data_IF_045294441517
#
_entry.id   IF_045294441517
#
_cell.length_a   1.000
_cell.length_b   1.000
_cell.length_c   1.000
_cell.angle_alpha   90.00
_cell.angle_beta   90.00
_cell.angle_gamma   90.00
#
_symmetry.space_group_name_H-M   'P 1'
#
loop_
_entity.id
_entity.type
_entity.pdbx_description
1 polymer ?
#
# COMPACT_ATOMS: atom_id res chain seq x y z
N UNK A 1 -0.05 -7.03 5.55
CA UNK A 1 0.44 -7.78 6.19
C UNK A 1 1.91 -7.54 6.78
N UNK A 2 3.34 -6.90 6.20
CA UNK A 2 4.00 -6.93 6.98
C UNK A 2 4.09 -6.05 8.20
N UNK A 3 2.78 -4.94 8.39
CA UNK A 3 2.99 -4.63 10.06
C UNK A 3 2.22 -5.03 11.01
N UNK A 4 1.43 -5.86 10.55
CA UNK A 4 0.55 -7.07 11.40
C UNK A 4 1.36 -8.05 11.55
N UNK A 5 2.05 -8.42 10.96
CA UNK A 5 3.56 -9.67 11.09
C UNK A 5 4.53 -8.88 12.56
N UNK A 6 5.06 -7.83 12.68
CA UNK A 6 5.82 -7.14 13.28
C UNK A 6 5.10 -6.97 14.84
N UNK A 7 3.70 -6.75 14.79
CA UNK A 7 2.97 -6.47 16.01
C UNK A 7 2.76 -8.04 16.58
N UNK A 8 2.79 -9.36 15.93
CA UNK A 8 2.46 -10.80 16.23
C UNK A 8 3.50 -10.51 16.55
N UNK A 9 5.03 -10.55 16.56
CA UNK A 9 6.41 -11.03 16.90
C UNK A 9 6.30 -9.99 17.79
N UNK A 10 5.96 -8.94 18.44
CA UNK A 10 6.30 -7.87 19.16
C UNK A 10 5.19 -8.62 20.37
N UNK A 11 4.56 -9.20 20.61
CA UNK A 11 4.03 -9.95 21.45
C UNK A 11 4.66 -11.12 22.18
N UNK A 12 5.56 -11.46 20.93
CA UNK A 12 6.74 -12.90 22.08
C UNK A 12 8.01 -11.82 22.54
N UNK A 13 8.42 -10.80 21.54
CA UNK A 13 9.71 -10.36 22.14
C UNK A 13 9.48 -8.62 22.17
N UNK A 14 9.49 -8.01 22.84
CA UNK A 14 9.73 -6.62 22.75
C UNK A 14 10.99 -6.15 22.84
N UNK A 15 12.31 -6.56 22.94
CA UNK A 15 13.75 -5.86 22.37
C UNK A 15 14.03 -5.85 21.18
N UNK A 16 12.89 -4.92 20.35
CA UNK A 16 13.34 -4.90 19.07
C UNK A 16 14.01 -3.23 18.46
N UNK A 17 14.83 -3.53 17.74
CA UNK A 17 15.87 -2.21 17.31
C UNK A 17 14.86 -1.82 15.97
N UNK A 18 14.37 -0.92 15.55
CA UNK A 18 14.44 -0.09 14.24
C UNK A 18 15.66 -0.01 13.69
N UNK A 19 15.47 -0.72 12.69
CA UNK A 19 17.05 -0.99 11.92
C UNK A 19 16.45 -1.27 10.35
N UNK A 20 17.19 -0.73 9.14
CA UNK A 20 16.53 -0.62 7.72
C UNK A 20 18.29 -1.39 7.43
N UNK A 21 18.09 -2.58 6.70
CA UNK A 21 18.90 -3.25 6.00
C UNK A 21 19.14 -2.18 4.80
N UNK A 22 19.97 -2.15 4.18
CA UNK A 22 19.99 -1.02 2.55
C UNK A 22 18.91 -1.81 1.67
N UNK A 23 18.50 -0.43 1.50
CA UNK A 23 17.56 -0.51 0.32
C UNK A 23 15.97 -0.42 0.97
N UNK A 24 15.95 -1.17 2.03
CA UNK A 24 14.66 -1.26 2.88
C UNK A 24 14.12 -0.05 3.21
N UNK A 25 12.67 0.26 2.41
CA UNK A 25 11.90 1.16 3.57
C UNK A 25 11.68 1.44 4.62
N UNK A 26 11.31 -0.03 5.36
CA UNK A 26 10.94 -0.37 6.91
C UNK A 26 11.77 -1.44 7.35
N UNK A 27 12.05 -1.90 8.54
CA UNK A 27 12.63 -2.41 8.72
C UNK A 27 13.11 -3.20 10.70
N UNK A 28 12.89 -3.55 11.23
CA UNK A 28 13.23 -4.19 12.07
C UNK A 28 13.67 -5.82 12.56
N UNK A 29 14.69 -5.61 13.59
CA UNK A 29 15.64 -6.22 14.39
C UNK A 29 15.04 -6.96 16.03
N UNK A 30 14.90 -8.39 15.93
CA UNK A 30 14.18 -8.75 16.94
C UNK A 30 15.35 -8.99 17.67
N UNK A 31 16.19 -8.87 18.66
CA UNK A 31 17.50 -8.57 19.17
C UNK A 31 17.72 -10.48 19.57
N UNK A 32 16.79 -10.89 20.30
CA UNK A 32 16.53 -11.80 20.90
C UNK A 32 16.36 -13.50 20.09
N UNK A 33 16.37 -13.36 18.86
CA UNK A 33 16.36 -14.56 18.02
C UNK A 33 16.80 -13.73 16.57
N UNK A 34 17.88 -12.58 16.84
CA UNK A 34 18.54 -12.10 15.47
C UNK A 34 17.63 -12.44 14.21
N UNK A 35 16.63 -12.48 14.35
CA UNK A 35 15.43 -11.80 13.35
C UNK A 35 15.56 -10.34 12.49
N UNK A 36 15.54 -10.48 11.82
CA UNK A 36 15.12 -9.22 10.42
C UNK A 36 14.51 -9.16 10.29
N UNK A 37 13.48 -8.79 10.12
CA UNK A 37 12.16 -8.16 9.44
C UNK A 37 11.93 -7.03 8.28
N UNK A 38 12.19 -7.09 6.91
CA UNK A 38 12.60 -5.76 6.44
C UNK A 38 11.08 -5.82 5.26
N UNK A 39 10.75 -4.22 4.94
CA UNK A 39 9.64 -4.06 4.13
C UNK A 39 10.65 -3.63 2.81
N UNK A 40 10.84 -4.11 1.51
CA UNK A 40 10.85 -3.31 0.07
C UNK A 40 9.95 -2.92 -0.52
N UNK A 41 8.90 -1.87 -1.19
CA UNK A 41 8.15 -1.54 -1.88
C UNK A 41 8.23 -1.86 -3.04
N UNK A 42 7.97 -2.82 -3.72
CA UNK A 42 8.18 -2.46 -5.49
C UNK A 42 6.20 -3.10 -5.72
N UNK A 43 5.88 -1.51 -6.68
CA UNK A 43 4.85 -2.16 -6.93
C UNK A 43 4.30 -2.81 -8.32
N UNK A 44 5.44 -3.53 -9.13
CA UNK A 44 5.00 -3.80 -10.35
C UNK A 44 6.21 -4.91 -10.44
N UNK A 45 7.49 -5.01 -9.47
CA UNK A 45 8.58 -6.04 -9.31
C UNK A 45 9.30 -5.27 -10.34
N UNK A 46 9.12 -4.81 -11.43
CA UNK A 46 9.63 -4.32 -12.42
C UNK A 46 10.78 -2.83 -12.16
N UNK A 47 11.28 -2.39 -12.37
CA UNK A 47 11.75 -0.55 -13.07
C UNK A 47 10.58 -0.13 -13.40
N UNK A 48 9.94 0.90 -12.84
CA UNK A 48 9.65 1.68 -13.69
C UNK A 48 9.48 3.01 -13.87
N UNK A 49 9.56 3.80 -14.54
CA UNK A 49 9.82 5.27 -14.48
C UNK A 49 9.01 6.49 -15.35
N UNK A 50 8.99 7.62 -15.07
CA UNK A 50 8.63 8.23 -15.58
C UNK A 50 8.94 8.42 -17.57
N UNK A 51 8.53 8.55 -18.74
CA UNK A 51 8.99 8.70 -19.82
C UNK A 51 7.81 10.14 -20.64
N UNK A 52 8.87 10.22 -21.72
CA UNK A 52 8.63 11.42 -22.32
C UNK A 52 9.08 11.62 -23.91
N UNK A 53 8.64 12.04 -24.62
CA UNK A 53 9.07 12.20 -26.17
C UNK A 53 10.65 12.88 -25.49
N UNK A 54 11.70 12.57 -27.10
CA UNK A 54 12.67 13.30 -26.94
C UNK A 54 12.74 14.20 -28.11
N UNK A 55 13.18 15.49 -28.30
CA UNK A 55 13.19 16.44 -29.49
C UNK A 55 13.75 15.75 -30.81
N UNK A 56 14.73 14.71 -30.29
CA UNK A 56 15.50 14.12 -31.72
C UNK A 56 14.74 12.64 -32.23
N UNK A 57 13.71 13.04 -31.67
CA UNK A 57 12.28 11.89 -32.06
C UNK A 57 12.73 10.38 -31.84
N UNK A 58 12.14 9.35 -32.20
CA UNK A 58 12.26 7.68 -31.98
C UNK A 58 11.18 7.25 -31.93
N UNK A 59 10.93 5.61 -31.73
CA UNK A 59 10.18 4.36 -32.66
C UNK A 59 8.71 5.09 -31.39
N UNK A 60 9.25 5.56 -30.37
CA UNK A 60 7.57 5.48 -29.73
C UNK A 60 7.03 6.83 -30.27
N UNK A 61 7.89 8.09 -30.23
CA UNK A 61 7.42 8.61 -30.80
C UNK A 61 7.05 8.68 -32.39
N UNK A 62 7.20 8.27 -33.00
CA UNK A 62 7.09 7.78 -34.41
C UNK A 62 5.64 7.27 -34.25
N UNK A 63 5.10 6.16 -33.64
CA UNK A 63 3.90 5.80 -33.16
C UNK A 63 3.15 6.59 -32.14
N UNK A 64 3.25 8.00 -32.19
CA UNK A 64 2.07 9.40 -31.45
C UNK A 64 2.39 9.03 -30.01
N UNK A 65 3.42 8.32 -29.45
CA UNK A 65 3.54 8.01 -28.05
C UNK A 65 4.32 9.81 -27.93
N UNK A 66 3.46 10.30 -26.92
CA UNK A 66 4.36 11.95 -25.96
C UNK A 66 5.04 11.69 -24.72
N UNK A 67 3.91 10.99 -23.84
CA UNK A 67 4.54 11.10 -22.63
C UNK A 67 3.72 9.71 -22.40
N UNK A 68 4.55 8.92 -21.27
CA UNK A 68 4.16 7.56 -20.58
C UNK A 68 5.01 6.91 -19.33
N UNK A 69 4.60 5.54 -18.87
CA UNK A 69 5.20 5.27 -17.87
C UNK A 69 6.03 4.36 -18.60
N UNK A 70 7.70 4.47 -18.37
CA UNK A 70 8.51 3.43 -18.92
C UNK A 70 8.46 2.26 -18.04
N UNK A 71 8.11 1.18 -18.57
CA UNK A 71 7.96 -0.60 -17.44
C UNK A 71 9.41 -0.69 -17.97
N UNK A 72 10.35 -1.60 -17.37
CA UNK A 72 11.11 -2.64 -17.76
C UNK A 72 11.05 -3.87 -17.60
N UNK A 73 10.62 -4.40 -18.45
CA UNK A 73 10.49 -6.36 -18.15
C UNK A 73 11.56 -7.28 -17.66
N UNK A 74 12.50 -6.92 -18.12
CA UNK A 74 13.79 -7.62 -17.83
C UNK A 74 14.56 -7.12 -16.64
N UNK A 75 14.13 -5.78 -15.92
CA UNK A 75 14.91 -5.49 -15.04
C UNK A 75 13.86 -5.15 -13.51
N UNK A 76 14.31 -5.77 -12.25
CA UNK A 76 13.67 -5.71 -10.98
C UNK A 76 14.03 -4.46 -10.70
N UNK A 77 12.97 -3.51 -9.96
CA UNK A 77 12.60 -2.45 -10.00
C UNK A 77 13.76 -2.56 -8.41
N UNK A 78 14.40 -1.25 -8.16
CA UNK A 78 15.50 -0.59 -7.10
C UNK A 78 15.75 -1.28 -6.13
N UNK A 79 15.45 -1.33 -4.88
CA UNK A 79 15.64 -1.67 -3.87
C UNK A 79 15.70 -3.26 -3.43
N UNK A 80 14.70 -4.04 -3.89
CA UNK A 80 14.27 -5.06 -3.69
C UNK A 80 15.54 -6.35 -4.85
N UNK A 81 16.06 -5.75 -5.79
CA UNK A 81 16.89 -6.67 -6.35
C UNK A 81 18.27 -7.37 -5.95
N UNK A 82 18.52 -6.91 -4.77
CA UNK A 82 19.55 -7.51 -3.67
C UNK A 82 19.00 -8.00 -2.64
N UNK A 83 17.86 -7.77 -2.56
CA UNK A 83 16.92 -8.53 -1.60
C UNK A 83 16.75 -10.33 -1.63
N UNK A 84 17.22 -10.85 -2.54
CA UNK A 84 16.62 -12.76 -2.34
C UNK A 84 18.55 -13.08 -2.34
N UNK A 85 19.49 -12.03 -2.34
CA UNK A 85 20.56 -12.29 -1.80
C UNK A 85 20.85 -12.17 -0.18
N UNK A 86 19.80 -11.57 0.52
CA UNK A 86 20.34 -11.09 1.80
C UNK A 86 19.61 -11.74 3.10
N UNK A 87 18.46 -12.15 2.29
CA UNK A 87 17.10 -12.82 3.60
C UNK A 87 17.13 -14.38 2.74
N UNK A 88 16.30 -14.89 4.24
CA UNK A 88 16.58 -16.57 3.91
C UNK A 88 14.72 -16.90 3.65
N UNK A 89 13.97 -15.69 3.96
CA UNK A 89 12.40 -15.64 3.70
C UNK A 89 11.85 -14.81 2.61
N UNK A 90 11.84 -15.29 1.65
CA UNK A 90 11.08 -13.80 0.44
C UNK A 90 9.85 -13.84 0.69
N UNK A 91 8.88 -12.93 0.73
CA UNK A 91 7.27 -12.89 0.70
C UNK A 91 7.10 -11.82 -0.34
N UNK A 92 6.82 -12.22 -1.61
CA UNK A 92 6.50 -11.44 -2.92
C UNK A 92 4.80 -11.01 -3.01
N UNK A 93 4.36 -9.48 -3.23
CA UNK A 93 3.28 -9.77 -3.66
C UNK A 93 3.06 -8.25 -4.78
N UNK A 94 2.59 -8.77 -6.05
CA UNK A 94 2.24 -7.36 -6.61
C UNK A 94 0.88 -7.60 -7.13
N UNK A 95 0.14 -5.97 -7.01
CA UNK A 95 -1.03 -5.64 -6.35
C UNK A 95 -1.80 -4.56 -7.83
N UNK A 96 -2.52 -3.68 -7.47
CA UNK A 96 -3.45 -3.46 -8.21
C UNK A 96 -3.32 -2.31 -9.18
N UNK A 97 -2.10 -1.50 -9.25
CA UNK A 97 -0.77 -0.71 -10.21
C UNK A 97 -1.29 -1.40 -11.48
N UNK A 98 -1.35 -2.49 -11.96
CA UNK A 98 -1.23 -3.27 -13.29
C UNK A 98 -2.52 -2.92 -14.10
N UNK A 99 -3.64 -2.87 -13.44
CA UNK A 99 -4.86 -2.19 -14.12
C UNK A 99 -5.37 -0.99 -13.32
N UNK A 100 -4.97 0.08 -12.76
CA UNK A 100 -5.24 0.92 -12.12
C UNK A 100 -5.49 2.45 -13.13
N UNK A 101 -6.19 2.50 -13.65
CA UNK A 101 -6.27 3.71 -14.80
C UNK A 101 -5.85 4.92 -14.12
N UNK A 102 -5.94 5.44 -13.12
CA UNK A 102 -5.80 6.65 -12.39
C UNK A 102 -4.07 6.70 -11.82
N UNK A 103 -3.27 5.69 -12.40
CA UNK A 103 -1.97 5.61 -12.52
C UNK A 103 -1.37 5.66 -14.03
N UNK A 104 -1.67 5.06 -14.75
CA UNK A 104 -1.65 4.43 -15.98
C UNK A 104 -2.90 4.13 -17.09
N UNK A 105 -3.05 5.67 -16.89
CA UNK A 105 -4.34 6.05 -18.16
C UNK A 105 -4.07 5.45 -19.48
N UNK A 106 -5.01 4.63 -19.76
CA UNK A 106 -4.07 4.38 -21.61
C UNK A 106 -3.87 5.01 -22.93
N UNK A 107 -4.71 6.31 -22.50
CA UNK A 107 -4.23 7.32 -23.41
C UNK A 107 -3.81 8.45 -22.87
N UNK A 108 -3.55 9.16 -21.98
CA UNK A 108 -2.92 10.24 -21.25
C UNK A 108 -1.28 9.76 -20.89
N UNK A 109 -1.18 8.87 -20.23
CA UNK A 109 -0.32 8.14 -19.55
C UNK A 109 -0.04 6.69 -19.47
N UNK A 110 0.53 5.68 -20.65
CA UNK A 110 0.12 4.70 -21.06
C UNK A 110 1.36 3.71 -20.06
N UNK A 111 1.14 2.56 -19.89
CA UNK A 111 2.74 1.62 -20.29
C UNK A 111 3.27 1.53 -21.25
N UNK A 112 4.52 1.65 -21.49
CA UNK A 112 5.44 1.55 -22.16
C UNK A 112 6.37 0.37 -21.74
N UNK A 113 6.17 -0.83 -22.53
CA UNK A 113 7.47 -1.64 -22.50
C UNK A 113 8.91 -1.48 -23.02
N UNK A 114 9.59 -2.07 -21.81
CA UNK A 114 11.01 -1.79 -22.55
C UNK A 114 11.70 -3.40 -22.16
N UNK A 115 12.27 -3.86 -23.05
CA UNK A 115 13.76 -4.90 -22.71
C UNK A 115 14.90 -4.29 -23.36
N UNK A 116 15.49 -5.22 -22.48
CA UNK A 116 17.19 -4.49 -22.57
C UNK A 116 17.74 -3.21 -23.32
N UNK A 117 16.62 -2.41 -22.51
CA UNK A 117 16.85 -0.76 -23.05
C UNK A 117 15.39 -0.55 -24.22
N UNK A 118 15.11 -0.77 -24.53
CA UNK A 118 14.39 -0.85 -26.38
C UNK A 118 13.56 -1.12 -25.93
N UNK A 119 12.20 -0.01 -26.57
CA UNK A 119 10.64 -0.85 -26.63
C UNK A 119 10.46 -1.19 -27.28
N UNK A 120 9.10 -2.23 -26.92
CA UNK A 120 8.71 -2.98 -27.42
C UNK A 120 7.63 -2.71 -28.40
N UNK A 121 7.93 -2.72 -29.52
CA UNK A 121 6.83 -1.64 -30.83
C UNK A 121 5.60 -2.20 -30.67
N UNK A 122 5.54 -3.50 -30.54
CA UNK A 122 3.92 -4.31 -30.07
C UNK A 122 3.27 -3.59 -28.97
N UNK A 123 2.24 -3.11 -29.03
CA UNK A 123 1.18 -3.03 -27.34
C UNK A 123 1.02 -3.81 -27.08
N UNK A 124 2.19 -4.18 -26.04
CA UNK A 124 1.33 -5.22 -24.83
C UNK A 124 0.63 -4.75 -24.03
N UNK A 125 -0.63 -5.65 -23.69
CA UNK A 125 -1.52 -5.35 -22.88
C UNK A 125 -0.59 -5.63 -21.47
N UNK A 126 -1.42 -5.02 -20.51
CA UNK A 126 -0.86 -4.89 -19.07
C UNK A 126 -0.45 -6.62 -18.26
N UNK A 127 -2.05 -6.96 -18.79
CA UNK A 127 -1.42 -8.51 -18.25
C UNK A 127 -0.39 -9.49 -19.23
N UNK A 128 -0.02 -9.09 -20.23
CA UNK A 128 0.79 -9.83 -21.09
C UNK A 128 2.11 -9.30 -20.11
N UNK A 129 2.23 -7.75 -19.66
CA UNK A 129 3.39 -7.69 -19.26
C UNK A 129 3.36 -8.06 -17.92
N UNK A 130 2.38 -8.21 -17.08
CA UNK A 130 2.39 -9.06 -15.87
C UNK A 130 3.34 -10.68 -15.62
N UNK A 131 2.78 -11.07 -16.79
CA UNK A 131 2.95 -12.48 -17.39
C UNK A 131 4.34 -12.40 -17.37
N UNK A 132 4.88 -12.00 -18.07
CA UNK A 132 6.81 -11.94 -18.71
C UNK A 132 7.03 -10.89 -17.32
N UNK A 133 6.73 -10.42 -16.58
CA UNK A 133 7.65 -9.60 -15.56
C UNK A 133 7.69 -10.71 -14.55
N UNK A 134 6.86 -11.53 -13.92
CA UNK A 134 6.01 -12.75 -12.91
C UNK A 134 7.46 -14.04 -13.38
N UNK A 135 7.05 -14.12 -15.01
CA UNK A 135 8.50 -15.02 -14.91
C UNK A 135 10.11 -15.22 -14.93
N UNK A 136 10.20 -13.13 -15.37
CA UNK A 136 11.65 -12.61 -14.82
C UNK A 136 11.61 -12.44 -13.59
N UNK A 137 10.90 -12.31 -12.81
CA UNK A 137 10.82 -12.79 -11.18
C UNK A 137 11.48 -14.09 -10.65
N UNK A 138 10.70 -15.00 -11.25
CA UNK A 138 10.86 -16.11 -11.07
C UNK A 138 12.29 -16.61 -11.23
N UNK A 139 12.86 -16.72 -12.36
CA UNK A 139 13.99 -16.39 -12.61
C UNK A 139 15.17 -15.47 -12.22
N UNK A 140 14.91 -14.30 -11.70
CA UNK A 140 16.00 -13.57 -11.07
C UNK A 140 15.92 -14.17 -9.88
N UNK A 141 15.02 -14.30 -9.20
CA UNK A 141 15.04 -14.87 -7.39
C UNK A 141 15.74 -15.81 -7.72
N UNK A 142 15.67 -16.86 -7.99
CA UNK A 142 15.61 -18.67 -8.33
C UNK A 142 17.65 -18.47 -8.58
N UNK A 143 18.06 -17.17 -9.51
CA UNK A 143 19.36 -17.78 -9.52
C UNK A 143 20.49 -16.98 -8.66
N UNK A 144 19.41 -15.85 -7.61
CA UNK A 144 20.33 -15.26 -7.10
C UNK A 144 19.85 -15.43 -5.15
N UNK A 145 18.87 -16.14 -4.74
CA UNK A 145 18.19 -16.54 -3.84
C UNK A 145 19.19 -17.82 -3.05
N UNK A 146 19.59 -18.35 -2.28
CA UNK A 146 20.44 -19.22 -1.46
C UNK A 146 19.49 -20.58 -1.94
N UNK A 147 19.83 -21.85 -2.39
CA UNK A 147 19.03 -23.29 -2.66
C UNK A 147 17.93 -23.80 -1.38
N UNK A 148 18.43 -23.07 -0.30
CA UNK A 148 17.17 -23.61 0.52
C UNK A 148 16.63 -22.50 1.17
N UNK A 149 16.28 -21.00 0.51
CA UNK A 149 15.55 -20.35 1.14
C UNK A 149 13.99 -20.31 0.83
N UNK A 150 13.10 -19.64 1.33
CA UNK A 150 11.99 -19.88 1.00
C UNK A 150 11.29 -18.95 0.49
N UNK A 151 10.65 -19.34 -0.75
CA UNK A 151 10.01 -18.22 -1.71
C UNK A 151 8.18 -18.50 -1.42
N UNK A 152 8.06 -17.29 -1.29
CA UNK A 152 5.82 -17.42 -1.12
C UNK A 152 5.60 -15.68 -1.87
N UNK A 153 4.80 -16.12 -2.64
CA UNK A 153 3.97 -15.28 -3.61
C UNK A 153 2.51 -15.37 -2.89
N UNK A 154 2.37 -14.15 -2.50
CA UNK A 154 0.93 -14.07 -1.92
C UNK A 154 -0.28 -13.53 -2.50
N UNK A 155 -0.98 -14.21 -2.77
CA UNK A 155 -1.96 -13.68 -3.88
C UNK A 155 -2.65 -12.19 -3.09
N UNK A 156 -3.53 -11.72 -3.65
CA UNK A 156 -4.13 -10.92 -4.39
C UNK A 156 -5.17 -10.78 -3.05
N UNK A 157 -5.52 -9.64 -2.36
CA UNK A 157 -6.77 -9.24 -1.59
C UNK A 157 -7.68 -8.63 -2.36
N UNK A 158 -8.99 -8.82 -2.24
CA UNK A 158 -9.98 -7.90 -3.36
C UNK A 158 -10.49 -6.56 -2.66
N UNK A 159 -10.66 -5.87 -3.53
CA UNK A 159 -11.58 -4.69 -3.31
C UNK A 159 -12.97 -4.85 -2.91
N UNK A 160 -13.96 -4.23 -1.86
CA UNK A 160 -15.24 -4.71 -1.55
C UNK A 160 -15.60 -3.22 -1.95
N UNK A 161 -15.50 -2.66 -2.81
CA UNK A 161 -16.59 -1.29 -3.70
C UNK A 161 -17.80 -1.57 -4.00
N UNK A 162 -18.74 -0.84 -3.38
CA UNK A 162 -20.45 -0.94 -3.57
C UNK A 162 -20.60 0.68 -4.07
N UNK A 163 -21.31 0.86 -5.29
CA UNK A 163 -21.76 1.49 -5.87
C UNK A 163 -20.92 2.61 -6.48
N UNK A 164 -19.68 2.30 -6.97
CA UNK A 164 -18.73 2.85 -7.84
C UNK A 164 -17.73 2.60 -7.72
N UNK A 165 -16.51 2.66 -8.45
CA UNK A 165 -15.15 2.70 -7.84
C UNK A 165 -14.53 3.90 -7.01
N UNK A 166 -13.18 3.54 -6.58
CA UNK A 166 -12.75 4.21 -5.33
C UNK A 166 -12.54 5.51 -5.83
N UNK A 167 -12.31 5.87 -7.21
CA UNK A 167 -12.52 7.41 -7.65
C UNK A 167 -13.67 8.03 -7.85
N UNK A 168 -14.74 6.92 -7.69
CA UNK A 168 -16.38 7.38 -8.59
C UNK A 168 -16.99 7.29 -7.68
N UNK A 169 -16.72 7.00 -5.79
CA UNK A 169 -17.65 7.34 -5.28
C UNK A 169 -17.89 6.43 -4.57
N UNK A 170 -17.45 5.28 -4.69
CA UNK A 170 -17.27 3.53 -4.57
C UNK A 170 -16.79 3.46 -2.82
N UNK A 171 -17.44 2.75 -2.40
CA UNK A 171 -17.15 2.57 -0.98
C UNK A 171 -17.25 1.29 -0.19
N UNK A 172 -17.04 0.95 0.96
CA UNK A 172 -17.34 -0.46 1.70
C UNK A 172 -18.18 0.23 3.11
N UNK A 173 -18.88 0.01 3.38
CA UNK A 173 -19.70 0.18 4.63
C UNK A 173 -20.10 -1.30 5.33
N UNK A 174 -19.68 -2.19 4.95
CA UNK A 174 -19.82 -3.59 5.65
C UNK A 174 -19.62 -4.00 6.54
N UNK A 175 -20.44 -3.83 8.05
CA UNK A 175 -19.28 -4.38 9.36
C UNK A 175 -19.68 -6.04 9.64
N UNK A 176 -20.07 -6.88 8.57
CA UNK A 176 -20.29 -8.38 8.90
C UNK A 176 -19.33 -8.88 7.73
N UNK A 177 -18.72 -9.84 7.99
CA UNK A 177 -18.40 -11.25 6.90
C UNK A 177 -19.33 -11.38 5.70
N UNK A 178 -19.39 -11.25 4.42
CA UNK A 178 -19.77 -11.95 3.34
C UNK A 178 -20.41 -13.39 3.69
N UNK A 179 -21.39 -13.98 3.28
CA UNK A 179 -22.13 -15.03 2.93
C UNK A 179 -21.52 -16.05 1.72
N UNK A 180 -21.20 -17.00 2.07
CA UNK A 180 -20.53 -17.69 0.58
C UNK A 180 -21.16 -17.57 -0.89
N UNK A 181 -22.53 -17.20 -0.65
CA UNK A 181 -23.44 -16.95 -1.65
C UNK A 181 -23.26 -15.56 -2.81
N UNK A 182 -23.21 -14.64 -1.66
CA UNK A 182 -23.14 -13.44 -1.32
C UNK A 182 -21.48 -13.31 -2.16
N UNK A 183 -20.42 -13.42 -2.03
CA UNK A 183 -18.88 -13.59 -2.58
C UNK A 183 -19.13 -14.19 -3.85
N UNK A 184 -19.40 -15.41 -4.22
CA UNK A 184 -19.62 -15.74 -5.11
C UNK A 184 -20.43 -14.75 -6.12
N UNK A 185 -21.71 -14.21 -5.93
CA UNK A 185 -22.12 -13.53 -6.90
C UNK A 185 -21.70 -11.51 -6.98
N UNK A 186 -21.05 -11.88 -5.81
CA UNK A 186 -19.70 -10.25 -6.05
C UNK A 186 -18.82 -10.26 -6.70
N UNK A 187 -18.22 -11.27 -6.56
CA UNK A 187 -16.32 -11.44 -7.18
C UNK A 187 -16.79 -12.53 -8.74
N UNK A 188 -18.12 -12.64 -9.17
CA UNK A 188 -18.37 -14.02 -10.26
C UNK A 188 -17.63 -12.62 -11.28
N UNK A 189 -17.15 -13.41 -12.46
CA UNK A 189 -16.56 -13.02 -13.42
C UNK A 189 -17.39 -12.48 -14.89
N UNK A 190 -18.61 -12.88 -14.74
CA UNK A 190 -19.63 -12.99 -15.61
C UNK A 190 -20.68 -11.17 -15.53
N UNK A 191 -20.07 -10.67 -14.44
CA UNK A 191 -20.01 -9.47 -13.91
C UNK A 191 -18.80 -8.66 -14.09
N UNK A 192 -18.96 -7.95 -15.88
CA UNK A 192 -17.78 -7.01 -16.22
C UNK A 192 -17.94 -5.80 -14.64
N UNK A 193 -17.62 -5.98 -13.73
CA UNK A 193 -17.47 -5.75 -12.16
C UNK A 193 -15.95 -5.53 -11.78
N UNK A 194 -15.43 -3.99 -11.24
CA UNK A 194 -14.44 -3.83 -10.97
C UNK A 194 -13.67 -5.05 -9.57
N UNK A 195 -14.91 -5.21 -8.71
CA UNK A 195 -14.03 -5.87 -7.70
C UNK A 195 -13.62 -7.70 -8.07
N UNK A 196 -14.37 -8.21 -9.04
CA UNK A 196 -14.52 -9.62 -9.42
C UNK A 196 -13.39 -9.90 -10.47
N UNK A 197 -12.91 -8.56 -11.42
CA UNK A 197 -12.57 -8.65 -12.83
C UNK A 197 -11.06 -8.25 -12.55
N UNK A 198 -10.62 -7.75 -11.11
CA UNK A 198 -9.26 -7.10 -10.97
C UNK A 198 -8.96 -8.34 -9.90
N UNK A 199 -9.25 -8.78 -8.86
CA UNK A 199 -8.55 -9.84 -8.30
C UNK A 199 -8.42 -11.36 -8.92
N UNK A 200 -9.85 -11.87 -9.37
CA UNK A 200 -9.53 -13.47 -9.50
C UNK A 200 -8.71 -13.53 -11.15
N UNK A 201 -9.04 -12.72 -11.93
CA UNK A 201 -8.33 -12.98 -13.31
C UNK A 201 -7.06 -12.80 -13.27
N UNK A 202 -6.32 -11.72 -12.28
CA UNK A 202 -5.08 -11.44 -11.78
C UNK A 202 -4.52 -12.68 -11.08
N UNK A 203 -5.35 -13.11 -9.98
CA UNK A 203 -4.61 -14.47 -9.31
C UNK A 203 -4.55 -15.91 -10.54
N UNK A 204 -5.78 -15.74 -11.40
CA UNK A 204 -5.38 -16.72 -12.39
C UNK A 204 -4.27 -16.52 -13.62
N UNK A 205 -3.77 -15.56 -13.77
CA UNK A 205 -2.50 -15.03 -14.51
C UNK A 205 -1.23 -15.60 -13.88
N UNK A 206 -1.69 -15.34 -11.85
CA UNK A 206 -0.08 -15.85 -10.96
C UNK A 206 -0.14 -17.05 -11.08
N UNK A 207 -1.45 -18.05 -11.06
CA UNK A 207 -1.54 -19.13 -10.24
C UNK A 207 -0.79 -20.12 -11.88
N UNK A 208 -0.92 -19.35 -13.12
CA UNK A 208 -0.70 -19.93 -14.45
C UNK A 208 0.93 -19.58 -14.11
N UNK A 209 1.45 -18.96 -14.28
CA UNK A 209 3.01 -17.97 -13.89
C UNK A 209 3.54 -19.21 -13.00
N UNK A 210 3.27 -19.28 -11.84
CA UNK A 210 3.48 -19.64 -10.64
C UNK A 210 3.68 -21.22 -10.73
N UNK A 211 2.58 -22.41 -11.69
CA UNK A 211 2.50 -23.62 -11.59
C UNK A 211 4.12 -23.82 -12.21
N UNK A 212 4.22 -25.25 -11.67
CA UNK A 212 5.90 -25.53 -11.51
C UNK A 212 6.77 -24.65 -11.01
N UNK A 213 6.53 -23.40 -10.30
CA UNK A 213 7.91 -23.06 -10.18
C UNK A 213 8.16 -23.77 -8.81
N UNK A 214 9.26 -23.00 -7.76
CA UNK A 214 9.66 -23.34 -6.49
C UNK A 214 8.87 -22.60 -5.66
N UNK A 215 8.03 -21.09 -6.09
CA UNK A 215 7.72 -20.33 -4.88
C UNK A 215 6.55 -21.15 -4.59
N UNK A 216 5.83 -21.31 -3.19
CA UNK A 216 4.52 -21.54 -2.45
C UNK A 216 3.73 -20.00 -2.50
N UNK A 217 2.89 -20.72 -3.11
CA UNK A 217 1.29 -19.80 -3.31
C UNK A 217 0.79 -19.51 -1.79
N UNK A 218 0.98 -18.72 -1.43
CA UNK A 218 -0.24 -18.31 -0.34
C UNK A 218 -1.09 -17.77 -0.42
N UNK A 219 -2.07 -18.56 -0.91
CA UNK A 219 -3.07 -17.99 -1.29
C UNK A 219 -4.82 -17.85 -0.23
N UNK A 220 -4.40 -16.35 -0.30
CA UNK A 220 -5.47 -15.42 0.83
C UNK A 220 -7.15 -14.55 0.05
N UNK A 221 -6.91 -15.02 -0.86
CA UNK A 221 -7.67 -13.95 -1.90
C UNK A 221 -9.12 -14.89 -1.50
N UNK A 222 -9.85 -16.10 -1.65
CA UNK A 222 -11.04 -16.61 -1.40
C UNK A 222 -11.62 -15.87 0.36
N UNK A 223 -10.22 -16.44 1.07
CA UNK A 223 -10.50 -15.69 2.78
C UNK A 223 -10.94 -14.40 3.22
N UNK A 224 -10.18 -13.55 2.25
CA UNK A 224 -10.74 -11.72 1.88
C UNK A 224 -11.54 -11.66 1.71
N UNK A 225 -12.13 -12.31 0.37
CA UNK A 225 -13.01 -11.82 -0.56
C UNK A 225 -14.80 -12.32 0.78
N UNK A 226 -14.48 -13.02 1.70
CA UNK A 226 -15.47 -13.33 2.96
C UNK A 226 -14.85 -11.79 3.58
N UNK A 227 -13.97 -11.18 3.79
CA UNK A 227 -13.79 -10.15 4.90
C UNK A 227 -13.98 -8.54 4.60
N UNK A 228 -15.14 -8.50 4.16
CA UNK A 228 -15.57 -7.20 3.57
C UNK A 228 -15.79 -5.78 5.54
N UNK A 229 -15.75 -6.90 6.26
CA UNK A 229 -15.99 -5.97 7.14
C UNK A 229 -14.40 -5.45 7.99
N UNK A 230 -13.72 -5.80 7.29
CA UNK A 230 -12.14 -5.24 7.78
C UNK A 230 -11.73 -3.87 6.98
N UNK A 231 -12.29 -3.37 6.54
CA UNK A 231 -11.74 -2.21 5.85
C UNK A 231 -11.75 -0.66 6.71
N UNK A 232 -10.54 0.01 6.39
CA UNK A 232 -10.52 0.89 7.55
C UNK A 232 -11.43 2.50 7.46
N UNK A 233 -12.54 2.25 6.61
CA UNK A 233 -13.94 3.10 6.22
C UNK A 233 -14.70 3.37 7.67
N UNK A 234 -13.99 2.99 9.09
CA UNK A 234 -14.97 2.94 10.02
C UNK A 234 -14.72 3.80 11.09
N UNK A 235 -14.06 4.68 11.06
CA UNK A 235 -13.52 5.85 12.03
C UNK A 235 -14.59 6.72 12.07
N UNK A 236 -16.03 6.81 11.80
CA UNK A 236 -16.99 7.34 12.51
C UNK A 236 -17.30 6.70 13.85
N UNK A 237 -17.67 5.14 13.02
CA UNK A 237 -17.75 4.23 14.20
C UNK A 237 -16.88 3.81 15.88
N UNK A 238 -15.38 4.47 15.39
CA UNK A 238 -14.20 4.52 16.85
C UNK A 238 -14.37 5.68 17.13
N UNK A 239 -15.04 7.26 16.87
CA UNK A 239 -15.90 7.92 17.56
C UNK A 239 -16.85 7.95 18.43
N UNK A 240 -17.75 6.86 17.53
CA UNK A 240 -19.41 6.60 18.68
C UNK A 240 -18.34 5.78 19.81
N UNK A 241 -17.56 5.49 19.82
CA UNK A 241 -17.48 3.99 20.65
C UNK A 241 -16.62 5.08 21.80
N UNK A 242 -15.84 5.78 21.53
CA UNK A 242 -14.84 6.86 22.23
C UNK A 242 -15.95 7.54 23.05
N UNK A 243 -16.97 8.05 22.74
CA UNK A 243 -17.88 9.17 22.72
C UNK A 243 -18.71 8.40 23.84
N UNK A 244 -19.26 7.13 23.84
CA UNK A 244 -19.97 6.14 24.85
C UNK A 244 -19.43 5.52 25.68
N UNK A 245 -18.23 5.74 25.48
CA UNK A 245 -16.68 5.26 26.60
C UNK A 245 -17.05 6.33 27.62
N UNK A 246 -16.49 7.64 27.14
CA UNK A 246 -16.54 8.93 28.22
C UNK A 246 -17.78 9.10 28.62
N UNK A 247 -18.68 9.50 27.96
CA UNK A 247 -20.13 9.58 28.58
C UNK A 247 -20.29 8.42 29.87
N UNK A 248 -20.19 6.91 29.46
CA UNK A 248 -20.17 6.11 30.36
C UNK A 248 -19.15 6.60 31.61
N UNK A 249 -18.10 6.61 31.55
CA UNK A 249 -17.21 7.22 32.71
C UNK A 249 -18.04 8.65 33.70
N UNK A 250 -18.78 9.36 32.42
CA UNK A 250 -18.74 10.66 33.15
C UNK A 250 -20.27 10.15 34.14
N UNK A 251 -20.99 9.41 33.54
CA UNK A 251 -22.47 8.96 34.24
C UNK A 251 -22.05 8.15 35.42
N UNK A 252 -20.87 7.09 35.48
CA UNK A 252 -20.75 6.33 36.62
C UNK A 252 -19.70 7.31 37.47
N UNK A 253 -19.48 8.37 37.14
CA UNK A 253 -18.48 9.25 38.05
C UNK A 253 -16.57 8.69 37.99
N UNK A 254 -16.27 7.47 37.05
CA UNK A 254 -15.46 6.78 37.05
C UNK A 254 -14.01 8.37 36.83
N UNK A 255 -14.73 9.05 36.01
CA UNK A 255 -13.85 10.24 36.26
C UNK A 255 -14.36 11.60 36.16
N UNK A 256 -13.43 12.44 36.78
CA UNK A 256 -14.40 14.00 36.90
C UNK A 256 -14.63 14.37 35.95
N UNK A 257 -15.49 15.11 35.84
CA UNK A 257 -16.58 15.91 34.47
C UNK A 257 -15.68 17.12 34.19
N UNK A 258 -14.67 17.50 33.11
CA UNK A 258 -14.77 18.84 32.82
C UNK A 258 -15.72 19.88 33.52
N UNK A 259 -14.99 21.00 34.09
CA UNK A 259 -15.63 22.75 34.13
C UNK A 259 -15.33 22.98 33.05
N UNK A 260 -16.58 23.16 32.32
CA UNK A 260 -16.48 23.80 30.67
C UNK A 260 -16.95 25.39 31.06
N UNK A 261 -16.29 26.26 30.53
CA UNK A 261 -16.68 27.29 30.15
C UNK A 261 -17.04 27.57 28.48
N UNK A 262 -18.27 28.66 28.32
CA UNK A 262 -19.00 28.60 27.08
C UNK A 262 -17.65 29.58 26.32
N UNK A 263 -16.60 30.25 26.47
CA UNK A 263 -15.25 30.33 25.94
C UNK A 263 -14.44 29.58 25.51
N UNK A 264 -14.36 28.49 26.46
CA UNK A 264 -13.67 27.06 26.02
C UNK A 264 -14.50 26.02 25.25
N UNK A 265 -15.81 26.19 25.66
CA UNK A 265 -16.50 25.13 24.30
C UNK A 265 -16.02 25.76 22.72
N UNK A 266 -15.88 26.99 22.51
CA UNK A 266 -15.76 27.39 21.01
C UNK A 266 -14.43 26.97 20.55
N UNK A 267 -13.13 26.94 21.35
CA UNK A 267 -11.79 26.72 21.27
C UNK A 267 -11.31 25.36 20.85
N UNK A 268 -12.69 24.21 21.60
CA UNK A 268 -12.74 22.56 21.80
C UNK A 268 -13.37 22.39 20.90
N UNK A 269 -14.29 23.01 20.18
CA UNK A 269 -15.20 22.72 18.77
C UNK A 269 -14.34 23.41 17.96
N UNK A 270 -13.52 24.12 17.75
CA UNK A 270 -12.67 24.43 16.72
C UNK A 270 -11.21 23.73 16.29
N UNK A 271 -11.12 23.17 17.61
CA UNK A 271 -10.14 22.27 17.99
C UNK A 271 -10.79 20.43 17.49
N UNK A 272 -11.60 20.23 17.72
CA UNK A 272 -12.58 18.94 16.72
C UNK A 272 -12.71 18.99 15.70
N UNK A 273 -12.82 20.23 15.06
CA UNK A 273 -12.73 20.45 13.65
C UNK A 273 -11.71 20.22 12.89
N UNK A 274 -10.90 20.66 13.15
CA UNK A 274 -9.45 20.50 12.97
C UNK A 274 -8.80 19.29 12.97
N UNK A 275 -8.87 18.40 13.99
CA UNK A 275 -8.93 17.30 14.31
C UNK A 275 -9.77 15.85 13.43
N UNK A 276 -11.02 16.42 12.88
CA UNK A 276 -11.85 15.45 12.29
C UNK A 276 -11.55 15.79 10.86
N UNK A 277 -10.75 16.81 10.66
CA UNK A 277 -10.50 17.12 8.73
C UNK A 277 -9.17 16.24 8.86
N UNK A 278 -7.85 16.18 9.79
CA UNK A 278 -7.04 15.64 9.84
C UNK A 278 -7.00 14.42 10.14
N UNK A 279 -8.05 13.53 10.25
CA UNK A 279 -8.24 12.04 10.27
C UNK A 279 -8.82 11.59 8.72
N UNK A 280 -10.36 12.66 8.87
CA UNK A 280 -10.75 12.44 7.33
C UNK A 280 -9.99 12.78 5.88
N UNK A 281 -9.00 13.63 6.42
CA UNK A 281 -7.98 13.56 5.23
C UNK A 281 -6.64 12.51 5.30
N UNK A 282 -6.19 12.01 6.41
CA UNK A 282 -5.38 10.85 6.55
C UNK A 282 -6.45 9.36 6.17
N UNK A 283 -7.72 9.72 6.34
CA UNK A 283 -8.33 8.38 5.92
C UNK A 283 -8.49 8.87 4.13
N UNK A 284 -8.64 9.49 3.83
CA UNK A 284 -8.63 9.75 2.24
C UNK A 284 -7.58 9.55 1.44
N UNK A 285 -6.28 10.28 2.57
CA UNK A 285 -4.92 9.77 2.13
C UNK A 285 -4.72 8.38 2.01
N UNK A 286 -4.86 7.71 3.07
CA UNK A 286 -4.56 5.97 2.93
C UNK A 286 -5.39 5.34 1.67
N UNK A 287 -6.40 6.41 1.18
CA UNK A 287 -6.94 5.76 0.63
C UNK A 287 -6.85 6.08 -0.97
N UNK A 288 -6.07 6.81 -1.45
CA UNK A 288 -5.58 7.85 -2.06
C UNK A 288 -3.87 7.14 -2.52
N UNK A 289 -3.15 7.04 -1.60
CA UNK A 289 -2.00 7.27 -1.48
C UNK A 289 -1.42 5.90 -0.76
N UNK A 290 -0.30 5.07 -1.35
CA UNK A 290 0.16 4.00 -0.26
C UNK A 290 0.76 4.79 1.09
N UNK A 291 0.17 3.98 2.38
CA UNK A 291 0.36 4.12 3.75
C UNK A 291 1.62 4.57 4.44
N UNK A 292 2.96 4.28 3.30
CA UNK A 292 3.96 5.05 3.92
C UNK A 292 4.11 6.25 3.33
N UNK A 293 3.68 6.63 2.20
CA UNK A 293 3.88 7.82 1.89
C UNK A 293 2.70 9.10 3.03
N UNK A 294 1.66 8.38 3.49
CA UNK A 294 0.74 9.35 4.13
C UNK A 294 1.63 9.37 5.28
N UNK A 295 2.40 7.95 6.07
CA UNK A 295 3.26 8.09 6.96
C UNK A 295 4.66 9.10 7.12
N UNK A 296 5.31 9.37 5.74
CA UNK A 296 6.21 9.98 5.20
C UNK A 296 5.85 11.49 5.52
N UNK A 297 4.49 12.08 4.87
CA UNK A 297 4.26 13.48 5.23
C UNK A 297 3.57 13.49 6.95
N UNK A 298 3.26 12.47 7.68
CA UNK A 298 2.93 12.89 8.67
C UNK A 298 4.08 12.81 9.51
N UNK A 299 5.07 11.94 9.45
CA UNK A 299 6.60 12.35 10.27
C UNK A 299 7.17 13.40 9.65
N UNK A 300 6.47 15.09 8.67
CA UNK A 300 7.12 16.11 8.99
C UNK A 300 6.14 16.85 9.69
N UNK A 301 5.30 16.22 10.45
CA UNK A 301 4.41 17.07 11.80
C UNK A 301 5.30 17.99 12.53
N UNK A 302 6.33 17.19 13.10
CA UNK A 302 7.39 18.16 13.75
C UNK A 302 7.69 19.55 13.73
N UNK A 303 8.21 19.29 11.66
CA UNK A 303 8.58 20.73 10.88
C UNK A 303 7.53 21.51 10.64
N UNK A 304 6.44 20.87 10.69
CA UNK A 304 5.46 22.02 10.01
C UNK A 304 4.84 22.72 11.50
N UNK A 305 4.76 22.02 12.83
CA UNK A 305 4.59 22.47 13.76
C UNK A 305 6.04 23.81 14.85
N UNK A 306 7.00 23.57 14.52
CA UNK A 306 7.61 24.27 14.40
C UNK A 306 7.34 25.73 13.70
N UNK A 307 7.51 25.08 12.49
CA UNK A 307 6.83 26.41 11.33
C UNK A 307 5.60 27.53 11.66
N UNK A 308 5.13 26.73 11.78
CA UNK A 308 3.43 27.10 12.35
C UNK A 308 3.62 27.89 14.07
N UNK A 309 4.68 27.41 14.83
CA UNK A 309 4.87 27.88 15.94
C UNK A 309 5.61 29.55 16.17
N UNK A 310 6.42 29.22 15.22
CA UNK A 310 7.29 30.25 14.74
C UNK A 310 6.18 31.61 14.42
N UNK A 311 5.24 31.14 13.13
CA UNK A 311 4.36 32.12 12.58
C UNK A 311 3.31 32.47 13.40
N UNK A 312 2.97 32.08 14.44
CA UNK A 312 1.66 32.26 15.35
C UNK A 312 2.13 32.68 16.87
N UNK A 313 3.47 32.49 17.20
CA UNK A 313 3.64 32.54 18.26
C UNK A 313 4.89 33.32 19.05
N UNK A 314 5.47 33.58 17.15
CA UNK A 314 7.04 34.22 17.27
C UNK A 314 8.32 33.69 17.60
N UNK A 315 7.85 32.65 18.36
CA UNK A 315 9.13 31.90 19.02
C UNK A 315 10.37 31.15 18.12
N UNK A 316 11.39 31.99 18.25
CA UNK A 316 12.73 31.12 17.07
C UNK A 316 13.43 29.79 17.94
N UNK A 317 13.26 28.55 17.57
CA UNK A 317 13.62 27.38 18.05
C UNK A 317 15.26 27.26 17.60
N UNK A 318 16.19 27.69 18.35
CA UNK A 318 17.35 27.33 18.14
C UNK A 318 17.60 26.17 18.75
N UNK A 319 18.37 25.24 17.38
CA UNK A 319 18.94 24.04 17.90
C UNK A 319 20.36 23.84 18.45
N UNK A 320 20.52 23.84 19.90
CA UNK A 320 21.99 24.06 20.34
C UNK A 320 22.35 22.66 19.99
N UNK A 321 23.12 22.01 19.04
CA UNK A 321 24.09 21.21 18.62
C UNK A 321 24.91 21.14 19.80
N UNK A 322 24.83 20.71 20.58
CA UNK A 322 25.59 20.00 21.66
C UNK A 322 27.07 18.91 20.79
N UNK A 323 28.46 19.71 20.31
CA UNK A 323 29.14 18.74 19.94
C UNK A 323 29.79 17.94 20.72
#
# INVERSE_FOLDING_TARGET
MFVSLIFTLKRVSKEVKKWRPAGADHGFTFLYYHLIVAYHRTNLLAHYGWWSASVNGGVLEGLGYKKGFRVDLDIPEGTWAEVPSFHDILILNTKHWWRAPSKFDPIKSPMLFFEKGLPVISPIKPEIGLDIILKNMIFYVNRRMRPAGIKIFCTQSPRHLEEGDWDHGGSCQRVQPLLLEQVNHFFSLERNGTNADTCRLRNQHMYKVLEGSNFHILDVSYMSECRASAHPSTAAFQFAIGTTLVLFMWIFNLHKRPKITSAQLVSILLLAIVYTMGNLFTNMSLGKVVVSFTHTINAMEPFFSILLSAMFLGELWHCHLST
#
